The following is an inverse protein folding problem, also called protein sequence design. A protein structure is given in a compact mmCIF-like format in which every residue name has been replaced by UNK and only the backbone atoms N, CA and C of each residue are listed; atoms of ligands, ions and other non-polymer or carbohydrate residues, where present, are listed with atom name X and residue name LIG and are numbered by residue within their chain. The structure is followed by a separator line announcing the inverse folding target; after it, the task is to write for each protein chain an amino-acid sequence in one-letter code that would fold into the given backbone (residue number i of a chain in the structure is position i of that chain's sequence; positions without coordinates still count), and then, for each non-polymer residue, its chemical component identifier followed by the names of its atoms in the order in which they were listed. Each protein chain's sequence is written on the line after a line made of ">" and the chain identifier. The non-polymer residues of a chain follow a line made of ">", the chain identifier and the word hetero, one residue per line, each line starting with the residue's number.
data_IF_607128782864
#
_entry.id   IF_607128782864
#
_cell.length_a   1.000
_cell.length_b   1.000
_cell.length_c   1.000
_cell.angle_alpha   90.00
_cell.angle_beta   90.00
_cell.angle_gamma   90.00
#
_symmetry.space_group_name_H-M   'P 1'
#
loop_
_entity.id
_entity.type
_entity.pdbx_description
1 polymer ?
#
# COMPACT_ATOMS: atom_id res chain seq x y z
N UNK A 1 -14.58 -7.77 -10.20
CA UNK A 1 -12.90 -7.20 -10.12
C UNK A 1 -13.28 -5.68 -9.18
N UNK A 2 -13.15 -6.00 -7.97
CA UNK A 2 -13.11 -4.60 -7.09
C UNK A 2 -12.04 -4.09 -6.91
N UNK A 3 -12.24 -2.88 -7.99
CA UNK A 3 -11.29 -1.69 -7.86
C UNK A 3 -11.09 -1.18 -6.37
N UNK A 4 -9.52 -1.88 -6.35
CA UNK A 4 -8.94 -1.24 -4.77
C UNK A 4 -9.06 0.61 -4.98
N UNK A 5 -9.44 1.17 -3.80
CA UNK A 5 -9.05 2.45 -3.64
C UNK A 5 -7.97 2.66 -3.27
N UNK A 6 -7.33 3.97 -3.52
CA UNK A 6 -5.76 4.14 -3.25
C UNK A 6 -5.57 3.84 -1.52
N UNK A 7 -4.54 4.19 -1.17
CA UNK A 7 -3.84 3.82 0.48
C UNK A 7 -3.67 6.00 0.44
N UNK A 8 -3.22 6.41 -0.54
CA UNK A 8 -3.35 8.11 -0.67
C UNK A 8 -4.08 8.65 -1.94
N UNK A 9 -4.59 9.52 -1.33
CA UNK A 9 -4.94 10.63 -2.57
C UNK A 9 -3.75 11.89 -2.71
N UNK A 10 -2.68 11.03 -3.91
CA UNK A 10 -2.17 12.24 -4.69
C UNK A 10 -2.79 13.07 -4.95
N UNK A 11 -3.66 13.03 -5.65
CA UNK A 11 -4.50 13.83 -6.56
C UNK A 11 -5.03 15.38 -5.65
N UNK A 12 -5.38 14.94 -4.59
CA UNK A 12 -6.16 16.02 -4.01
C UNK A 12 -4.78 16.46 -2.57
N UNK A 13 -3.70 16.05 -2.28
CA UNK A 13 -2.29 16.56 -1.96
C UNK A 13 -1.23 17.25 -2.78
N UNK A 14 -1.52 16.94 -4.20
CA UNK A 14 -0.18 16.92 -5.41
C UNK A 14 1.48 16.60 -4.71
N UNK A 15 1.00 15.38 -4.06
CA UNK A 15 2.50 14.91 -3.11
C UNK A 15 3.02 13.92 -3.91
N UNK A 16 4.11 13.30 -4.14
CA UNK A 16 4.57 12.46 -4.47
C UNK A 16 4.74 11.18 -3.44
N UNK A 17 4.65 10.16 -3.90
CA UNK A 17 5.20 8.55 -3.25
C UNK A 17 6.44 8.75 -2.38
N UNK A 18 6.83 9.86 -1.65
CA UNK A 18 7.64 10.09 -0.55
C UNK A 18 7.42 8.87 0.76
N UNK A 19 8.98 8.49 1.10
CA UNK A 19 8.83 7.50 2.16
C UNK A 19 8.30 8.36 4.06
N UNK A 20 8.17 9.24 3.84
CA UNK A 20 7.41 10.18 4.36
C UNK A 20 5.71 10.28 4.42
N UNK A 21 5.60 10.51 3.21
CA UNK A 21 3.93 10.60 2.70
C UNK A 21 2.99 8.82 3.11
N UNK A 22 3.96 7.92 2.83
CA UNK A 22 3.34 6.52 2.79
C UNK A 22 3.36 6.49 4.50
N UNK A 23 4.54 6.62 5.03
CA UNK A 23 4.31 6.40 6.64
C UNK A 23 3.51 7.21 7.52
N UNK A 24 3.58 8.63 6.86
CA UNK A 24 2.01 9.48 7.30
C UNK A 24 0.71 8.70 7.23
N UNK A 25 0.76 8.37 6.15
CA UNK A 25 -0.76 7.43 5.91
C UNK A 25 -1.30 6.60 6.36
N UNK A 26 -0.11 5.86 6.61
CA UNK A 26 -0.18 4.31 7.29
C UNK A 26 -0.35 4.31 8.78
N UNK A 27 0.02 6.02 9.03
CA UNK A 27 -0.26 5.79 10.66
C UNK A 27 -1.67 6.60 10.94
N UNK A 28 -1.82 7.26 9.87
CA UNK A 28 -3.13 7.35 9.46
C UNK A 28 -4.19 6.80 9.80
N UNK A 29 -4.34 5.96 8.58
CA UNK A 29 -4.98 4.71 8.50
C UNK A 29 -5.36 3.81 9.73
N UNK A 30 -4.17 3.40 10.42
CA UNK A 30 -3.99 2.46 11.49
C UNK A 30 -4.67 3.71 12.92
N UNK A 31 -4.76 4.62 12.97
CA UNK A 31 -4.91 4.93 14.03
C UNK A 31 -6.34 5.41 13.77
N UNK A 32 -6.59 5.50 12.53
CA UNK A 32 -8.45 5.86 12.73
C UNK A 32 -9.34 4.20 12.71
N UNK A 33 -8.56 3.64 12.16
CA UNK A 33 -9.25 1.75 12.98
C UNK A 33 -8.96 1.36 13.90
N UNK A 34 -8.11 1.80 14.62
CA UNK A 34 -8.09 1.73 16.16
C UNK A 34 -8.79 2.64 16.95
N UNK A 35 -9.73 3.55 16.40
CA UNK A 35 -10.57 4.01 16.90
C UNK A 35 -12.16 3.78 16.27
N UNK A 36 -12.12 2.41 15.29
CA UNK A 36 -13.66 2.39 14.83
C UNK A 36 -14.11 2.95 13.85
N UNK A 37 -13.17 3.41 13.09
CA UNK A 37 -13.50 4.03 11.56
C UNK A 37 -13.01 3.60 10.83
N UNK A 38 -13.56 3.46 9.60
CA UNK A 38 -12.81 2.83 8.42
C UNK A 38 -12.98 4.02 7.08
N UNK A 39 -11.83 4.30 6.92
CA UNK A 39 -11.33 4.98 5.47
C UNK A 39 -12.15 4.32 3.89
N UNK A 40 -13.08 5.32 3.74
CA UNK A 40 -13.56 4.70 2.75
C UNK A 40 -13.19 5.80 1.15
N UNK A 41 -12.28 6.35 1.24
CA UNK A 41 -11.58 6.63 0.46
C UNK A 41 -9.77 6.76 0.71
N UNK A 42 -9.15 7.46 -0.22
CA UNK A 42 -7.75 7.24 0.48
C UNK A 42 -7.39 8.46 1.54
N UNK A 43 -6.02 8.46 1.92
CA UNK A 43 -5.75 9.43 3.15
C UNK A 43 -5.63 10.56 2.21
N UNK A 44 -6.28 11.54 2.33
CA UNK A 44 -5.76 13.23 2.09
C UNK A 44 -5.36 14.23 2.64
N UNK A 45 -4.36 13.62 3.57
CA UNK A 45 -3.52 14.58 4.15
C UNK A 45 -4.75 14.71 5.81
N UNK A 46 -4.03 15.76 6.66
CA UNK A 46 -4.18 16.04 8.10
C UNK A 46 -5.52 16.81 8.11
N UNK A 47 -5.73 17.95 7.17
CA UNK A 47 -6.25 19.06 7.68
C UNK A 47 -7.67 19.11 6.01
N UNK A 48 -7.45 18.14 5.12
CA UNK A 48 -7.88 17.74 4.39
C UNK A 48 -9.48 16.61 4.99
N UNK A 49 -11.19 17.17 4.70
CA UNK A 49 -11.79 16.15 4.54
C UNK A 49 -11.88 14.78 3.92
N UNK A 50 -11.66 13.64 5.24
CA UNK A 50 -11.48 12.50 5.11
C UNK A 50 -12.95 11.72 4.92
N UNK A 51 -13.55 10.78 4.11
CA UNK A 51 -14.51 9.85 3.83
C UNK A 51 -13.99 8.99 4.80
N UNK A 52 -15.21 8.71 6.02
CA UNK A 52 -14.45 7.72 6.98
C UNK A 52 -16.31 6.85 7.17
N UNK A 53 -16.59 5.83 7.27
CA UNK A 53 -17.24 5.47 8.46
C UNK A 53 -16.84 4.53 9.94
N UNK A 54 -18.28 5.30 10.89
CA UNK A 54 -18.34 4.51 12.03
C UNK A 54 -18.27 3.55 11.80
N UNK A 55 -17.56 2.56 12.49
CA UNK A 55 -18.11 1.07 12.65
C UNK A 55 -18.54 0.57 13.96
N UNK A 56 -19.08 1.91 14.85
CA UNK A 56 -20.28 2.02 15.99
C UNK A 56 -21.46 1.82 15.69
N UNK A 57 -22.09 2.93 14.50
CA UNK A 57 -23.19 3.13 14.30
C UNK A 57 -23.67 3.19 12.72
N UNK A 58 -22.41 2.76 12.03
CA UNK A 58 -22.48 2.74 10.59
C UNK A 58 -22.77 3.93 9.84
N UNK A 59 -22.26 5.37 10.39
CA UNK A 59 -22.77 6.13 9.84
C UNK A 59 -21.05 6.59 8.99
N UNK A 60 -21.53 7.06 7.93
CA UNK A 60 -20.58 7.83 6.62
C UNK A 60 -20.42 9.11 7.11
N UNK A 61 -19.29 9.70 7.26
CA UNK A 61 -19.19 10.84 7.50
C UNK A 61 -17.62 11.98 6.94
N UNK A 62 -17.80 13.05 6.84
CA UNK A 62 -16.25 13.73 6.44
C UNK A 62 -15.76 14.68 7.48
N UNK A 63 -14.74 13.93 8.01
CA UNK A 63 -13.63 14.53 8.97
C UNK A 63 -12.55 14.54 8.53
N UNK A 64 -11.73 15.64 9.44
CA UNK A 64 -10.47 16.05 9.15
C UNK A 64 -9.61 14.58 10.36
N UNK A 65 -8.55 14.69 9.56
CA UNK A 65 -7.52 13.40 10.31
C UNK A 65 -6.93 14.39 11.64
N UNK A 66 -6.30 15.63 11.40
CA UNK A 66 -6.22 16.42 12.87
C UNK A 66 -7.50 16.47 14.03
N UNK A 67 -8.34 16.36 13.48
CA UNK A 67 -9.54 16.39 14.57
C UNK A 67 -9.31 14.89 14.78
N UNK A 68 -9.45 13.94 14.47
CA UNK A 68 -9.77 12.26 14.84
C UNK A 68 -8.17 12.19 15.35
N UNK A 69 -7.11 12.53 15.18
CA UNK A 69 -5.89 12.43 15.96
C UNK A 69 -5.90 12.95 17.30
N UNK A 70 -6.88 13.80 17.93
CA UNK A 70 -6.57 14.56 18.82
C UNK A 70 -7.70 14.86 19.85
N UNK A 71 -7.66 14.19 21.27
CA UNK A 71 -8.62 13.93 22.34
C UNK A 71 -8.52 12.79 22.58
N UNK A 72 -8.96 12.56 23.96
CA UNK A 72 -8.98 11.61 24.50
C UNK A 72 -10.03 11.76 25.97
N UNK A 73 -11.32 11.13 25.83
CA UNK A 73 -11.77 10.71 24.75
C UNK A 73 -12.19 11.62 23.41
N UNK A 74 -12.24 10.53 22.24
CA UNK A 74 -12.59 11.42 21.03
C UNK A 74 -14.07 12.22 21.11
N UNK A 75 -14.16 13.00 20.93
CA UNK A 75 -15.71 12.99 20.26
C UNK A 75 -16.16 12.93 18.38
N UNK A 76 -16.98 12.21 19.21
CA UNK A 76 -17.45 11.01 17.74
C UNK A 76 -18.39 12.26 16.84
N UNK A 77 -18.91 11.94 15.60
CA UNK A 77 -20.02 12.58 14.85
C UNK A 77 -21.51 12.79 15.73
N UNK A 78 -21.79 13.75 15.20
CA UNK A 78 -23.73 14.22 15.89
C UNK A 78 -24.17 12.91 15.80
N UNK A 79 -25.03 12.85 16.63
CA UNK A 79 -26.18 11.21 16.66
C UNK A 79 -24.93 9.53 16.45
N UNK A 80 -24.12 9.88 17.03
CA UNK A 80 -23.68 8.35 17.35
C UNK A 80 -23.95 8.05 18.83
N UNK A 81 -23.49 6.96 19.14
CA UNK A 81 -23.86 6.11 20.02
C UNK A 81 -23.56 6.97 21.18
N UNK A 82 -24.29 7.02 22.85
CA UNK A 82 -24.16 7.83 23.58
C UNK A 82 -22.56 7.54 24.19
N UNK A 83 -22.23 8.30 24.90
CA UNK A 83 -20.72 8.29 25.41
C UNK A 83 -20.45 7.27 25.89
N UNK A 84 -21.49 6.92 27.53
CA UNK A 84 -21.74 5.56 27.99
C UNK A 84 -21.06 4.36 27.36
N UNK A 85 -21.96 4.20 25.95
CA UNK A 85 -21.91 2.71 25.48
C UNK A 85 -20.41 2.70 24.43
N UNK A 86 -20.02 3.99 24.33
CA UNK A 86 -19.15 3.95 23.19
C UNK A 86 -17.83 3.58 23.42
N UNK A 87 -17.24 3.26 24.77
CA UNK A 87 -16.08 2.05 24.92
C UNK A 87 -16.33 1.07 24.95
N UNK A 88 -17.29 0.70 25.54
CA UNK A 88 -18.02 -0.92 24.86
C UNK A 88 -18.16 -1.29 23.61
N UNK A 89 -18.55 -0.57 22.93
CA UNK A 89 -19.05 -0.92 21.96
C UNK A 89 -17.83 -0.49 21.04
N UNK A 90 -16.75 -0.22 21.14
CA UNK A 90 -15.39 0.03 20.53
C UNK A 90 -14.45 -1.25 20.90
N UNK A 91 -14.47 -1.82 21.76
CA UNK A 91 -13.95 -2.90 22.77
C UNK A 91 -14.65 -3.69 22.01
N UNK A 92 -16.18 -3.99 21.81
CA UNK A 92 -16.53 -5.25 20.96
C UNK A 92 -16.49 -5.57 19.40
N UNK A 93 -15.65 -4.00 19.03
CA UNK A 93 -14.88 -4.49 17.36
C UNK A 93 -14.30 -5.38 17.10
N UNK A 94 -14.14 -6.28 15.85
CA UNK A 94 -13.11 -7.44 15.75
C UNK A 94 -12.21 -6.81 15.17
N UNK A 95 -11.10 -7.52 15.88
CA UNK A 95 -9.83 -7.21 15.58
C UNK A 95 -9.70 -7.38 14.13
N UNK A 96 -10.06 -8.14 13.18
CA UNK A 96 -9.80 -8.67 12.01
C UNK A 96 -10.65 -7.81 11.02
N UNK A 97 -11.40 -7.08 11.26
CA UNK A 97 -12.04 -5.87 10.54
C UNK A 97 -11.15 -4.42 10.52
N UNK A 98 -10.17 -4.70 10.99
CA UNK A 98 -8.68 -3.17 10.74
C UNK A 98 -7.64 -3.55 9.81
N UNK A 99 -7.71 -4.48 8.68
CA UNK A 99 -6.71 -4.65 7.63
C UNK A 99 -7.43 -4.18 6.46
N UNK A 100 -7.41 -2.58 5.95
CA UNK A 100 -8.02 -2.42 4.97
C UNK A 100 -7.01 -2.31 3.81
N UNK A 101 -5.26 -2.60 3.94
CA UNK A 101 -4.83 -2.96 2.66
C UNK A 101 -3.51 -4.08 3.45
N UNK A 102 -2.87 -4.29 2.37
CA UNK A 102 -1.90 -5.13 2.35
C UNK A 102 -0.78 -4.40 2.19
N UNK A 103 0.82 -5.00 2.50
CA UNK A 103 2.04 -4.41 1.74
C UNK A 103 2.19 -4.22 0.45
N UNK A 104 1.92 -5.16 -0.16
CA UNK A 104 1.82 -5.38 -1.88
C UNK A 104 0.61 -4.65 -2.62
N UNK A 105 -0.12 -4.44 -2.13
CA UNK A 105 -1.58 -3.55 -2.36
C UNK A 105 -0.88 -2.04 -2.32
N UNK A 106 0.20 -1.66 -1.26
CA UNK A 106 0.56 -0.20 -1.18
C UNK A 106 1.52 0.00 -2.19
N UNK A 107 2.35 -1.38 -2.27
CA UNK A 107 3.71 -1.46 -3.24
C UNK A 107 3.10 -1.30 -4.68
N UNK A 108 2.03 -1.84 -5.55
CA UNK A 108 1.31 -1.66 -6.70
C UNK A 108 0.90 -0.25 -7.00
N UNK A 109 0.29 0.27 -5.79
CA UNK A 109 0.08 1.54 -6.03
C UNK A 109 0.99 2.71 -6.47
N UNK A 110 2.13 2.44 -5.44
CA UNK A 110 3.00 2.96 -5.51
C UNK A 110 3.96 3.43 -6.68
N UNK A 111 4.33 1.87 -7.29
CA UNK A 111 4.39 1.72 -8.50
C UNK A 111 3.58 2.30 -9.73
N UNK A 112 2.41 2.41 -9.61
CA UNK A 112 1.43 2.56 -10.58
C UNK A 112 1.84 4.69 -10.56
N UNK A 113 1.72 5.01 -9.45
CA UNK A 113 1.74 6.46 -9.25
C UNK A 113 3.07 6.77 -9.84
N UNK A 114 4.44 6.29 -9.91
CA UNK A 114 5.43 6.50 -10.50
C UNK A 114 5.61 5.90 -11.52
N UNK A 115 4.44 5.21 -12.26
CA UNK A 115 4.44 5.54 -13.79
C UNK A 115 4.72 3.85 -14.14
N UNK A 116 4.75 3.00 -13.31
CA UNK A 116 5.10 1.33 -13.82
C UNK A 116 3.80 1.34 -13.74
N UNK A 117 3.56 0.08 -14.47
CA UNK A 117 2.45 -0.96 -14.88
C UNK A 117 2.37 -2.31 -13.72
N UNK A 118 1.89 -2.02 -12.36
CA UNK A 118 2.04 -2.93 -11.67
C UNK A 118 0.84 -3.54 -11.07
N UNK A 119 0.53 -4.80 -10.44
CA UNK A 119 -0.09 -5.54 -10.40
C UNK A 119 -0.04 -6.53 -9.14
N UNK A 120 -0.82 -7.26 -8.12
CA UNK A 120 -0.57 -8.58 -7.54
C UNK A 120 -0.83 -9.60 -8.27
N UNK A 121 -0.03 -10.23 -8.48
CA UNK A 121 -0.08 -11.95 -9.03
C UNK A 121 0.52 -13.14 -8.33
N UNK A 122 -0.77 -13.81 -8.34
CA UNK A 122 -0.87 -15.43 -7.52
C UNK A 122 -0.13 -16.15 -8.17
N UNK A 123 0.92 -16.31 -7.15
CA UNK A 123 1.64 -17.61 -7.84
C UNK A 123 1.16 -19.35 -7.46
N UNK A 124 1.26 -19.84 -8.16
CA UNK A 124 0.73 -21.51 -7.54
C UNK A 124 0.80 -22.29 -6.60
N UNK A 125 1.72 -21.34 -5.94
CA UNK A 125 2.54 -22.01 -4.48
C UNK A 125 2.33 -20.88 -3.14
N UNK A 126 0.74 -20.26 -3.48
CA UNK A 126 0.49 -19.38 -2.29
C UNK A 126 1.04 -18.15 -1.53
N UNK A 127 2.32 -17.96 -2.64
CA UNK A 127 3.07 -16.56 -2.49
C UNK A 127 2.30 -15.45 -3.14
N UNK A 128 1.80 -14.71 -3.50
CA UNK A 128 1.28 -13.68 -4.03
C UNK A 128 2.72 -12.59 -4.17
N UNK A 129 3.13 -12.26 -5.27
CA UNK A 129 4.23 -11.21 -5.66
C UNK A 129 3.29 -10.50 -5.97
N UNK A 130 4.16 -8.74 -5.85
CA UNK A 130 3.87 -7.82 -6.88
C UNK A 130 4.64 -7.74 -8.21
N UNK A 131 4.18 -8.24 -9.20
CA UNK A 131 4.63 -7.86 -10.90
C UNK A 131 4.81 -6.71 -11.42
N UNK A 132 5.30 -6.40 -12.22
CA UNK A 132 6.12 -5.10 -12.63
C UNK A 132 6.30 -4.82 -14.24
N UNK A 133 5.24 -4.77 -14.97
CA UNK A 133 5.66 -4.86 -16.65
C UNK A 133 6.87 -3.81 -17.03
N UNK A 134 8.17 -4.63 -17.56
CA UNK A 134 9.10 -3.85 -18.05
C UNK A 134 8.49 -3.35 -19.77
N UNK A 135 8.39 -2.02 -20.37
CA UNK A 135 8.46 -1.81 -21.73
C UNK A 135 7.49 -3.11 -22.62
N UNK A 136 7.91 -2.84 -24.07
CA UNK A 136 7.18 -3.58 -24.82
C UNK A 136 8.20 -5.00 -24.80
N UNK A 137 7.01 -6.09 -24.09
CA UNK A 137 7.55 -7.46 -24.03
C UNK A 137 6.73 -8.24 -22.86
N UNK A 138 7.44 -9.42 -22.97
CA UNK A 138 6.84 -10.72 -21.45
C UNK A 138 8.02 -10.37 -20.68
N UNK A 139 9.09 -9.45 -20.36
CA UNK A 139 9.67 -8.98 -19.45
C UNK A 139 8.97 -8.35 -18.28
N UNK A 140 8.82 -9.00 -17.02
CA UNK A 140 8.47 -8.44 -15.94
C UNK A 140 9.66 -8.49 -14.51
N UNK A 141 9.24 -7.14 -13.59
CA UNK A 141 10.41 -7.69 -12.75
C UNK A 141 8.57 -8.12 -11.70
N UNK A 142 9.50 -9.13 -10.46
CA UNK A 142 8.84 -9.78 -9.15
C UNK A 142 9.35 -9.48 -8.20
N UNK A 143 7.94 -8.74 -7.36
CA UNK A 143 8.55 -8.39 -6.33
C UNK A 143 8.30 -9.18 -5.16
N UNK A 144 8.70 -9.60 -4.08
CA UNK A 144 8.16 -10.33 -2.85
C UNK A 144 8.87 -9.63 -1.44
N UNK A 145 8.41 -9.72 -0.40
CA UNK A 145 8.61 -9.09 1.05
C UNK A 145 10.16 -10.75 0.78
N UNK A 146 10.99 -10.05 1.94
CA UNK A 146 12.29 -11.24 2.15
C UNK A 146 11.32 -13.06 2.86
N UNK A 147 10.06 -12.74 3.49
CA UNK A 147 9.68 -14.09 3.73
C UNK A 147 8.60 -14.41 2.59
N UNK A 148 8.93 -14.25 1.40
CA UNK A 148 8.04 -14.64 0.10
C UNK A 148 6.60 -14.31 0.42
N UNK A 149 5.73 -13.32 1.11
CA UNK A 149 4.85 -13.06 1.15
C UNK A 149 4.31 -11.47 1.14
N UNK A 150 3.44 -10.91 0.28
CA UNK A 150 3.20 -9.66 0.36
C UNK A 150 1.51 -9.08 0.90
N UNK A 151 1.07 -10.01 1.29
CA UNK A 151 -0.28 -10.02 2.43
C UNK A 151 -0.61 -9.65 3.59
N UNK A 152 0.68 -8.99 4.29
CA UNK A 152 0.90 -8.57 5.45
C UNK A 152 0.88 -7.39 5.69
N UNK A 153 0.64 -6.89 7.04
CA UNK A 153 0.65 -5.50 6.96
C UNK A 153 1.73 -4.74 7.20
N UNK A 154 1.95 -3.62 6.44
CA UNK A 154 3.16 -2.93 6.51
C UNK A 154 4.07 -2.64 7.47
N UNK A 155 3.34 -2.74 9.05
CA UNK A 155 4.89 -3.18 10.20
C UNK A 155 5.66 -4.35 9.96
N UNK A 156 5.05 -5.54 9.68
CA UNK A 156 5.30 -7.13 9.44
C UNK A 156 6.58 -6.92 8.52
N UNK A 157 6.73 -5.97 7.90
CA UNK A 157 7.84 -6.13 6.51
C UNK A 157 9.29 -6.49 7.24
N UNK A 158 10.31 -7.08 6.17
CA UNK A 158 11.23 -7.65 6.67
C UNK A 158 11.92 -7.27 5.63
N UNK A 159 11.57 -6.84 4.53
CA UNK A 159 12.74 -6.49 3.29
C UNK A 159 12.19 -6.35 2.09
N UNK A 160 12.09 -5.87 1.05
CA UNK A 160 11.75 -6.03 -0.08
C UNK A 160 13.11 -6.77 -0.78
N UNK A 161 12.11 -7.58 -1.64
CA UNK A 161 13.46 -8.53 -2.82
C UNK A 161 12.59 -8.63 -3.98
N UNK A 162 13.31 -8.17 -5.44
CA UNK A 162 12.89 -8.08 -6.42
C UNK A 162 13.91 -8.69 -7.35
N UNK A 163 13.38 -9.33 -8.06
CA UNK A 163 13.87 -10.51 -9.65
C UNK A 163 13.38 -9.82 -10.40
N UNK A 164 14.50 -10.28 -11.72
CA UNK A 164 14.05 -10.20 -12.92
C UNK A 164 13.63 -11.61 -13.45
N UNK A 165 12.28 -11.09 -14.47
CA UNK A 165 11.74 -12.40 -15.02
C UNK A 165 12.22 -11.71 -16.56
N UNK A 166 12.66 -12.35 -17.64
CA UNK A 166 12.49 -12.28 -19.03
C UNK A 166 11.32 -12.07 -19.80
N UNK A 167 10.55 -13.74 -19.30
CA UNK A 167 9.77 -14.37 -20.19
C UNK A 167 7.96 -13.84 -19.41
N UNK A 168 8.59 -13.28 -18.03
CA UNK A 168 7.37 -13.00 -17.13
C UNK A 168 6.10 -14.48 -16.89
N UNK A 169 6.74 -15.55 -17.06
CA UNK A 169 6.02 -16.78 -16.56
C UNK A 169 6.75 -17.38 -14.92
N UNK A 170 6.20 -18.40 -14.90
CA UNK A 170 6.25 -18.49 -13.11
C UNK A 170 7.26 -19.99 -13.54
N UNK A 171 8.06 -20.14 -14.63
CA UNK A 171 9.06 -20.93 -15.07
C UNK A 171 10.11 -21.01 -13.62
N UNK A 172 9.81 -21.83 -12.99
CA UNK A 172 11.25 -21.96 -11.94
C UNK A 172 12.68 -22.67 -12.61
N UNK A 173 13.19 -21.71 -13.61
CA UNK A 173 14.25 -21.94 -13.94
C UNK A 173 15.75 -20.63 -13.27
N UNK A 174 16.86 -21.70 -13.57
CA UNK A 174 18.18 -20.98 -12.59
C UNK A 174 17.90 -19.83 -13.51
N UNK A 175 17.02 -19.01 -13.65
CA UNK A 175 17.27 -17.64 -14.68
C UNK A 175 16.77 -16.52 -14.24
N UNK A 176 16.14 -16.43 -13.19
CA UNK A 176 15.79 -15.69 -12.00
C UNK A 176 16.97 -14.23 -11.43
N UNK A 177 16.78 -13.34 -12.03
CA UNK A 177 18.48 -12.53 -11.70
C UNK A 177 18.00 -11.72 -10.19
N UNK A 178 18.57 -11.40 -9.37
CA UNK A 178 18.29 -10.93 -8.06
C UNK A 178 18.87 -9.81 -8.46
N UNK A 179 17.72 -8.44 -8.62
CA UNK A 179 17.79 -7.32 -9.03
C UNK A 179 18.09 -6.27 -7.88
N UNK A 180 16.92 -6.23 -6.75
CA UNK A 180 17.09 -6.05 -5.09
C UNK A 180 16.77 -6.92 -4.11
N UNK A 181 17.78 -6.42 -2.85
CA UNK A 181 17.24 -7.73 -1.53
C UNK A 181 18.15 -6.32 -0.79
N UNK A 182 16.94 -5.84 0.12
CA UNK A 182 16.95 -5.30 1.50
C UNK A 182 16.22 -6.01 3.03
N UNK A 183 17.21 -5.75 3.84
CA UNK A 183 16.66 -5.83 4.89
C UNK A 183 16.43 -4.95 5.59
N UNK A 184 15.57 -3.73 5.02
CA UNK A 184 15.34 -2.36 6.00
C UNK A 184 14.06 -2.69 5.72
N UNK A 185 13.54 -2.88 7.36
CA UNK A 185 11.89 -2.79 8.33
C UNK A 185 11.05 -1.85 8.06
N UNK A 186 11.66 -0.62 7.55
CA UNK A 186 11.00 0.49 7.80
C UNK A 186 10.60 0.53 6.28
N UNK A 187 9.44 0.32 6.11
CA UNK A 187 8.32 -0.11 4.56
C UNK A 187 8.33 0.89 4.29
N UNK A 188 8.23 2.27 4.91
CA UNK A 188 7.92 3.70 3.94
C UNK A 188 9.63 3.72 3.00
N UNK A 189 10.72 3.81 4.16
CA UNK A 189 11.85 4.04 3.40
C UNK A 189 12.19 3.07 2.40
N UNK A 190 12.05 1.82 2.76
CA UNK A 190 13.04 0.66 1.51
C UNK A 190 12.07 0.78 0.31
N UNK A 191 10.36 0.82 0.26
CA UNK A 191 9.48 0.97 -0.58
C UNK A 191 10.02 1.85 -1.82
N UNK A 192 10.55 3.52 -0.46
CA UNK A 192 11.19 4.60 -1.91
C UNK A 192 12.16 4.01 -2.18
N UNK A 193 12.86 3.48 -1.69
CA UNK A 193 14.68 2.98 -2.54
C UNK A 193 14.21 2.14 -3.50
N UNK A 194 13.09 0.91 -3.45
CA UNK A 194 13.03 -0.12 -3.82
C UNK A 194 11.95 0.88 -5.53
N UNK A 195 11.54 1.45 -5.27
CA UNK A 195 11.05 2.65 -6.20
C UNK A 195 12.16 3.62 -7.74
N UNK A 196 13.18 3.50 -7.00
CA UNK A 196 14.18 4.28 -7.46
C UNK A 196 14.70 3.18 -8.38
N UNK A 197 15.62 2.05 -7.79
CA UNK A 197 16.24 1.01 -8.39
C UNK A 197 15.18 0.63 -9.98
N UNK A 198 13.24 0.05 -9.60
CA UNK A 198 12.95 -0.39 -10.63
C UNK A 198 12.82 0.94 -11.59
N UNK A 199 12.85 1.98 -11.36
CA UNK A 199 12.56 3.15 -12.36
C UNK A 199 13.87 3.59 -13.43
N UNK A 200 14.95 3.02 -12.40
CA UNK A 200 16.67 3.32 -13.09
C UNK A 200 16.75 1.85 -14.45
N UNK A 201 15.89 0.94 -13.80
CA UNK A 201 16.33 -0.43 -14.73
C UNK A 201 15.04 -0.63 -15.70
N UNK A 202 13.75 -0.16 -14.93
CA UNK A 202 12.82 0.37 -16.45
C UNK A 202 13.18 0.90 -17.34
N UNK A 203 14.15 2.02 -17.12
CA UNK A 203 15.10 2.78 -17.80
C UNK A 203 15.69 2.47 -18.80
N UNK A 204 16.35 1.48 -18.49
CA UNK A 204 17.92 0.58 -18.98
C UNK A 204 17.19 -0.01 -19.83
N UNK A 205 16.70 -0.75 -19.48
CA UNK A 205 15.84 -1.98 -20.13
C UNK A 205 15.01 -1.05 -21.91
N UNK A 206 14.17 0.13 -20.99
CA UNK A 206 13.74 0.36 -22.45
C UNK A 206 14.71 1.03 -23.77
N UNK A 207 15.76 1.25 -22.87
CA UNK A 207 16.94 1.90 -24.05
C UNK A 207 17.53 1.16 -24.56
N UNK A 208 17.60 -0.55 -23.94
CA UNK A 208 18.45 -1.76 -24.63
C UNK A 208 17.48 -1.81 -25.62
N UNK A 209 16.35 -2.06 -25.23
CA UNK A 209 15.47 -2.65 -26.24
C UNK A 209 15.22 -1.85 -27.36
N UNK A 210 15.20 -0.26 -27.54
CA UNK A 210 15.30 0.69 -28.65
C UNK A 210 16.42 0.55 -29.50
N UNK A 211 17.76 0.32 -29.04
CA UNK A 211 18.69 0.26 -29.59
C UNK A 211 19.32 -1.30 -30.43
N UNK A 212 18.23 -2.37 -29.80
CA UNK A 212 17.99 -3.81 -30.23
C UNK A 212 17.07 -3.86 -31.32
N UNK A 213 16.60 -2.37 -31.67
CA UNK A 213 15.50 -2.37 -32.85
C UNK A 213 15.98 -1.26 -34.27
N UNK A 214 16.88 -0.81 -33.86
CA UNK A 214 17.96 0.15 -34.85
C UNK A 214 18.44 -1.31 -35.65
#
# INVERSE_FOLDING_TARGET
>A
MGTLSPLLDLTVLRRSYTASNISAALKAVRHILNQGWTPLAPYPGSDTLWRVRCELCGTEVLRFYSHLRRGRPLKRHVGCLPVAEQAAALAALPTALRLTFSSGQILCEALTAAGHTAWMRPTGGGCDVVAVRLATGPAEIWISDADAKVTYEPQQHSGWTAEFRPQGDDSCGDEAQPLYKSHNQQFGSDTEQLLKVIGTLAAAYTAEQAQAAV
#
